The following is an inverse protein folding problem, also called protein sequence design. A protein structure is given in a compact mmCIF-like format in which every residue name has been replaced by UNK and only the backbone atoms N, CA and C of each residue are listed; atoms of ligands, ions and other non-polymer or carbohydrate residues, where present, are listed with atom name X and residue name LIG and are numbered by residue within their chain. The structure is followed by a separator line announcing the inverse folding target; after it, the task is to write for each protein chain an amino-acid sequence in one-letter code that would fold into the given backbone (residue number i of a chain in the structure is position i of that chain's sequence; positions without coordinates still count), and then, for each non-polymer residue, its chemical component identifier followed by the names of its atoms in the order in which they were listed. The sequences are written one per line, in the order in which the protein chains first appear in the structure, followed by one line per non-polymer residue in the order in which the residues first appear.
data_IF_989632920087
#
_entry.id   IF_989632920087
#
_cell.length_a   1.000
_cell.length_b   1.000
_cell.length_c   1.000
_cell.angle_alpha   90.00
_cell.angle_beta   90.00
_cell.angle_gamma   90.00
#
_symmetry.space_group_name_H-M   'P 1'
#
loop_
_entity.id
_entity.type
_entity.pdbx_description
1 polymer ?
#
# COMPACT_ATOMS: atom_id res chain seq x y z
N UNK A 1 18.54 37.91 -32.29
CA UNK A 1 19.61 38.09 -31.70
C UNK A 1 18.81 38.42 -29.75
N UNK A 2 18.89 37.13 -29.10
CA UNK A 2 18.09 36.92 -27.89
C UNK A 2 19.07 37.50 -26.96
N UNK A 3 18.40 38.11 -26.10
CA UNK A 3 19.71 38.57 -25.07
C UNK A 3 19.08 37.43 -23.80
N UNK A 4 20.02 37.34 -23.39
CA UNK A 4 20.26 36.72 -22.51
C UNK A 4 19.32 37.26 -21.47
N UNK A 5 18.67 35.84 -21.19
CA UNK A 5 17.68 36.44 -19.79
C UNK A 5 18.09 36.41 -18.53
N UNK A 6 18.78 37.54 -17.68
CA UNK A 6 18.71 37.57 -16.50
C UNK A 6 18.84 36.57 -15.91
N UNK A 7 19.81 36.23 -14.32
CA UNK A 7 18.93 35.22 -13.25
C UNK A 7 17.65 34.79 -13.57
N UNK A 8 16.36 34.21 -13.47
CA UNK A 8 15.28 33.87 -13.55
C UNK A 8 15.58 33.82 -12.03
N UNK A 9 14.44 34.24 -11.27
CA UNK A 9 13.49 33.95 -9.94
C UNK A 9 13.36 32.43 -9.92
N UNK A 10 13.14 31.68 -10.82
CA UNK A 10 12.85 30.60 -11.13
C UNK A 10 13.07 29.45 -11.16
N UNK A 11 14.68 29.65 -10.30
CA UNK A 11 15.57 28.56 -9.86
C UNK A 11 16.92 29.26 -9.56
N UNK A 12 17.01 28.53 -8.13
CA UNK A 12 17.45 29.13 -6.91
C UNK A 12 18.51 28.00 -6.26
N UNK A 13 20.12 27.79 -6.58
CA UNK A 13 20.69 27.23 -5.79
C UNK A 13 20.28 27.82 -3.98
N UNK A 14 20.22 26.89 -3.11
CA UNK A 14 20.33 26.90 -1.66
C UNK A 14 21.50 25.91 -0.89
N UNK A 15 22.73 26.72 -1.21
CA UNK A 15 23.90 25.51 -1.06
C UNK A 15 23.67 25.55 0.82
N UNK A 16 24.03 24.30 1.21
CA UNK A 16 23.95 23.73 2.59
C UNK A 16 22.74 23.20 3.19
N UNK A 17 22.93 22.78 4.44
CA UNK A 17 21.80 21.74 4.91
C UNK A 17 20.86 23.07 5.60
N UNK A 18 21.44 24.28 6.13
CA UNK A 18 20.64 24.83 7.37
C UNK A 18 20.03 26.01 6.22
N UNK A 19 20.28 25.96 5.26
CA UNK A 19 19.78 26.62 4.25
C UNK A 19 18.09 25.90 3.88
N UNK A 20 18.96 24.80 3.30
CA UNK A 20 17.65 23.18 2.50
C UNK A 20 16.83 23.43 3.96
N UNK A 21 17.46 22.99 4.98
CA UNK A 21 15.81 22.60 5.84
C UNK A 21 15.22 23.94 6.31
N UNK A 22 15.67 24.98 6.26
CA UNK A 22 15.15 26.17 6.41
C UNK A 22 13.68 26.86 5.27
N UNK A 23 14.60 26.49 4.07
CA UNK A 23 13.78 26.47 2.76
C UNK A 23 12.91 25.49 2.88
N UNK A 24 12.89 24.30 3.21
CA UNK A 24 11.96 22.89 3.21
C UNK A 24 10.97 23.25 3.87
N UNK A 25 11.04 23.60 5.50
CA UNK A 25 9.87 24.54 6.27
C UNK A 25 9.23 25.58 5.77
N UNK A 26 9.51 26.40 5.33
CA UNK A 26 9.08 27.46 4.88
C UNK A 26 7.92 26.83 3.96
N UNK A 27 8.36 25.94 2.76
CA UNK A 27 7.47 25.36 1.86
C UNK A 27 6.53 24.45 2.48
N UNK A 28 6.80 23.37 3.20
CA UNK A 28 5.74 22.64 4.31
C UNK A 28 4.66 23.49 4.94
N UNK A 29 5.18 24.53 5.89
CA UNK A 29 4.56 25.66 6.53
C UNK A 29 3.22 26.05 5.50
N UNK A 30 3.76 26.50 4.38
CA UNK A 30 3.10 27.34 3.09
C UNK A 30 1.90 26.03 2.19
N UNK A 31 2.04 24.85 2.07
CA UNK A 31 1.50 24.07 1.26
C UNK A 31 -0.18 23.79 1.82
N UNK A 32 -0.56 23.70 0.73
CA UNK A 32 -2.13 23.26 0.62
C UNK A 32 -2.81 22.32 0.39
N UNK A 33 -2.31 21.99 -0.56
CA UNK A 33 -3.01 20.73 -1.79
C UNK A 33 -2.52 19.35 -1.52
N UNK A 34 -0.83 19.06 -1.91
CA UNK A 34 -0.45 18.38 -2.12
C UNK A 34 1.43 18.15 -1.89
N UNK A 35 1.85 17.39 -1.76
CA UNK A 35 3.31 17.09 -1.40
C UNK A 35 3.71 15.77 -2.01
N UNK A 36 4.52 15.98 -3.60
CA UNK A 36 4.80 14.58 -4.27
C UNK A 36 6.94 14.46 -3.76
N UNK A 37 6.71 13.35 -3.14
CA UNK A 37 8.59 13.26 -3.10
C UNK A 37 8.81 12.03 -3.52
N UNK A 38 10.06 12.03 -4.17
CA UNK A 38 11.23 10.79 -4.73
C UNK A 38 12.18 10.87 -3.98
N UNK A 39 12.58 9.57 -3.79
CA UNK A 39 13.63 9.15 -2.69
C UNK A 39 14.26 7.81 -2.83
N UNK A 40 15.31 7.91 -3.65
CA UNK A 40 16.41 6.71 -4.49
C UNK A 40 17.05 6.50 -3.34
N UNK A 41 17.39 6.61 -2.19
CA UNK A 41 18.28 6.24 -0.93
C UNK A 41 17.42 4.78 -0.47
N UNK A 42 18.18 4.02 -0.08
CA UNK A 42 17.45 2.94 0.27
C UNK A 42 17.15 3.22 1.99
N UNK A 43 18.22 3.64 2.56
CA UNK A 43 17.81 4.58 4.19
C UNK A 43 17.61 5.79 4.36
N UNK A 44 16.53 5.76 4.98
CA UNK A 44 16.14 6.82 6.03
C UNK A 44 17.45 6.80 7.21
N UNK A 45 18.13 7.58 7.22
CA UNK A 45 18.97 7.88 8.44
C UNK A 45 18.34 8.58 9.26
N UNK A 46 17.82 7.59 10.53
CA UNK A 46 17.55 7.79 11.86
C UNK A 46 17.12 9.07 11.64
N UNK A 47 18.07 10.42 12.05
CA UNK A 47 18.39 11.92 12.29
C UNK A 47 16.94 12.45 10.69
N UNK A 48 17.06 12.15 9.90
CA UNK A 48 16.31 12.28 8.87
C UNK A 48 14.59 12.47 8.93
N UNK A 49 14.00 10.33 9.56
CA UNK A 49 13.18 10.37 9.94
C UNK A 49 12.76 11.10 10.87
N UNK A 50 13.38 10.93 12.19
CA UNK A 50 12.87 11.74 13.55
C UNK A 50 12.64 13.48 12.96
N UNK A 51 13.69 14.00 12.03
CA UNK A 51 13.16 15.20 11.65
C UNK A 51 11.63 15.58 10.69
N UNK A 52 11.33 14.22 9.68
CA UNK A 52 10.13 13.97 8.98
C UNK A 52 9.20 13.86 9.46
N UNK A 53 9.41 12.79 10.32
CA UNK A 53 7.90 12.37 11.48
C UNK A 53 6.35 13.83 11.85
N UNK A 54 7.67 14.58 12.53
CA UNK A 54 6.52 16.01 12.82
C UNK A 54 6.16 16.69 11.74
N UNK A 55 6.80 16.75 10.69
CA UNK A 55 6.29 17.21 9.49
C UNK A 55 5.25 16.32 8.63
N UNK A 56 5.51 15.33 8.58
CA UNK A 56 4.31 14.69 7.77
C UNK A 56 3.20 14.32 8.69
N UNK A 57 3.34 14.41 9.58
CA UNK A 57 1.82 14.40 10.75
C UNK A 57 1.15 15.87 10.84
N UNK A 58 2.16 17.04 10.57
CA UNK A 58 1.34 18.31 10.53
C UNK A 58 0.88 18.40 9.06
N UNK A 59 1.03 17.75 8.27
CA UNK A 59 0.80 17.94 6.62
C UNK A 59 -0.71 16.70 6.73
N UNK A 60 -0.67 15.24 7.44
CA UNK A 60 -1.64 14.88 7.87
C UNK A 60 -2.88 15.45 8.55
N UNK A 61 -2.75 16.23 9.80
CA UNK A 61 -3.43 17.05 10.24
C UNK A 61 -4.29 18.12 9.34
N UNK A 62 -3.39 18.86 8.10
CA UNK A 62 -4.04 19.46 7.26
C UNK A 62 -4.70 19.47 6.13
N UNK A 63 -5.20 17.62 6.25
CA UNK A 63 -5.58 17.14 4.84
C UNK A 63 -4.63 17.63 3.61
N UNK A 64 -3.23 17.64 3.67
CA UNK A 64 -2.80 17.56 2.62
C UNK A 64 -2.08 16.35 1.72
N UNK A 65 -2.79 15.87 0.87
CA UNK A 65 -1.97 15.12 0.18
C UNK A 65 -1.22 14.65 -0.10
N UNK A 66 -0.41 13.78 0.97
CA UNK A 66 1.00 13.36 0.63
C UNK A 66 1.68 11.70 0.00
N UNK A 67 2.41 11.50 -1.28
CA UNK A 67 2.65 10.70 -2.09
C UNK A 67 3.96 10.78 -1.81
N UNK A 68 4.59 9.63 -1.37
CA UNK A 68 6.12 9.50 -1.62
C UNK A 68 6.30 7.95 -2.20
N UNK A 69 7.53 8.10 -3.04
CA UNK A 69 7.94 6.94 -3.71
C UNK A 69 9.69 6.85 -3.23
N UNK A 70 9.80 5.70 -2.71
CA UNK A 70 10.50 5.20 -2.16
C UNK A 70 11.57 3.70 -2.90
N UNK A 71 12.38 3.45 -2.40
CA UNK A 71 13.19 2.02 -3.02
C UNK A 71 13.12 1.04 -1.67
N UNK A 72 12.82 -0.25 -1.80
CA UNK A 72 13.05 -0.99 -0.87
C UNK A 72 14.07 -1.24 0.28
N UNK A 73 13.38 -0.95 1.55
CA UNK A 73 14.67 -0.88 2.59
C UNK A 73 15.14 -2.21 3.06
N UNK A 74 16.39 -2.02 3.48
CA UNK A 74 17.65 -3.51 4.00
C UNK A 74 16.61 -4.25 4.69
N UNK A 75 16.82 -5.38 5.16
CA UNK A 75 16.27 -6.33 5.97
C UNK A 75 16.42 -5.88 7.51
N UNK A 76 17.18 -4.66 7.57
CA UNK A 76 17.71 -4.43 8.84
C UNK A 76 16.89 -3.08 9.32
N UNK A 77 16.66 -2.33 8.41
CA UNK A 77 15.87 -0.74 7.84
C UNK A 77 15.18 -0.60 8.50
N UNK A 78 14.81 0.52 8.96
CA UNK A 78 14.06 1.30 10.59
C UNK A 78 12.88 2.13 9.03
N UNK A 79 13.02 2.13 8.02
CA UNK A 79 12.17 2.49 6.78
C UNK A 79 11.05 1.68 6.83
N UNK A 80 10.65 0.48 7.28
CA UNK A 80 9.49 -0.62 7.40
C UNK A 80 8.77 0.11 8.05
N UNK A 81 9.26 1.11 9.52
CA UNK A 81 8.60 1.54 10.54
C UNK A 81 7.58 2.63 10.00
N UNK A 82 8.92 3.40 9.20
CA UNK A 82 8.58 4.98 8.55
C UNK A 82 6.67 4.56 7.81
N UNK A 83 7.17 3.74 6.87
CA UNK A 83 6.00 3.23 5.78
C UNK A 83 5.11 3.14 6.57
N UNK A 84 4.69 2.01 7.51
CA UNK A 84 3.45 2.20 8.74
C UNK A 84 2.63 3.38 9.25
N UNK A 85 4.14 3.86 9.61
CA UNK A 85 3.36 5.44 10.15
C UNK A 85 3.08 6.13 9.15
N UNK A 86 3.40 6.58 8.16
CA UNK A 86 3.02 7.21 6.88
C UNK A 86 1.32 6.67 6.41
N UNK A 87 1.33 5.65 6.42
CA UNK A 87 -0.22 4.78 6.36
C UNK A 87 -0.63 4.91 7.41
N UNK A 88 -0.38 4.88 8.30
CA UNK A 88 -1.62 5.15 9.82
C UNK A 88 -1.71 6.57 9.75
N UNK A 89 -1.27 7.57 9.28
CA UNK A 89 -1.31 8.78 8.82
C UNK A 89 -2.31 9.65 7.90
N UNK A 90 -2.88 8.24 6.62
CA UNK A 90 -3.30 8.50 5.74
C UNK A 90 -2.55 9.12 4.60
N UNK A 91 -1.29 9.05 4.75
CA UNK A 91 -0.39 9.30 3.69
C UNK A 91 0.14 7.70 2.71
N UNK A 92 0.17 8.31 1.70
CA UNK A 92 0.28 7.50 0.60
C UNK A 92 1.86 6.93 0.08
N UNK A 93 2.42 6.05 0.44
CA UNK A 93 3.62 5.61 0.09
C UNK A 93 3.71 4.24 -0.88
N UNK A 94 5.07 4.11 -2.01
CA UNK A 94 5.05 3.03 -3.03
C UNK A 94 6.26 3.04 -3.33
N UNK A 95 6.66 1.90 -3.19
CA UNK A 95 8.40 1.60 -3.69
C UNK A 95 8.44 0.93 -5.30
N UNK A 96 9.50 1.72 -5.83
CA UNK A 96 9.91 1.14 -6.82
C UNK A 96 11.92 0.42 -6.50
N UNK A 97 12.30 -0.71 -7.32
CA UNK A 97 13.45 -1.29 -6.94
C UNK A 97 14.71 0.17 -7.44
N UNK A 98 14.05 1.11 -8.18
CA UNK A 98 15.08 2.21 -8.53
C UNK A 98 14.29 3.05 -8.77
N UNK A 99 14.82 4.50 -8.64
CA UNK A 99 14.13 5.59 -8.45
C UNK A 99 15.35 6.64 -9.56
N UNK A 100 15.42 7.45 -9.96
CA UNK A 100 16.61 8.23 -11.06
C UNK A 100 16.93 9.55 -10.02
N UNK A 101 16.34 10.02 -9.12
CA UNK A 101 16.60 11.71 -8.81
C UNK A 101 15.87 11.53 -7.57
N UNK A 102 16.33 12.37 -6.79
CA UNK A 102 15.84 12.67 -5.49
C UNK A 102 14.75 14.18 -5.10
N UNK A 103 13.45 14.29 -4.85
CA UNK A 103 12.98 15.70 -5.43
C UNK A 103 12.22 15.81 -4.56
N UNK A 104 11.52 16.82 -4.47
CA UNK A 104 10.66 17.26 -3.45
C UNK A 104 9.49 18.19 -4.17
N UNK A 105 8.29 17.72 -4.25
CA UNK A 105 7.44 18.77 -5.30
C UNK A 105 6.08 19.66 -3.81
N UNK A 106 5.70 20.73 -3.83
CA UNK A 106 5.05 21.21 -3.27
C UNK A 106 3.79 22.44 -4.18
N UNK A 107 2.64 21.43 -3.75
CA UNK A 107 1.41 22.26 -4.35
C UNK A 107 2.01 22.37 -6.06
N UNK A 108 2.21 21.61 -6.78
CA UNK A 108 3.44 21.51 -8.16
C UNK A 108 3.75 23.23 -8.49
N UNK A 109 3.85 23.98 -7.44
CA UNK A 109 4.34 25.37 -7.78
C UNK A 109 5.93 25.66 -7.51
N UNK A 110 6.77 24.92 -7.01
CA UNK A 110 7.67 24.14 -6.48
C UNK A 110 8.46 23.61 -6.42
N UNK A 111 9.73 23.18 -6.83
CA UNK A 111 10.19 21.94 -6.47
C UNK A 111 11.44 22.14 -5.92
N UNK A 112 12.24 21.02 -4.98
CA UNK A 112 13.41 21.50 -4.49
C UNK A 112 14.06 19.83 -4.73
N UNK A 113 15.30 19.92 -5.68
CA UNK A 113 15.66 18.72 -6.21
C UNK A 113 17.47 19.09 -5.57
N UNK A 114 17.87 18.12 -5.55
CA UNK A 114 19.40 17.99 -4.79
C UNK A 114 20.66 18.44 -5.32
N UNK A 115 21.33 19.43 -5.48
CA UNK A 115 22.71 19.76 -6.50
C UNK A 115 23.38 18.48 -6.45
N UNK A 116 23.56 18.42 -5.54
CA UNK A 116 24.56 16.10 -6.11
C UNK A 116 23.91 15.47 -5.26
N UNK A 117 23.40 14.50 -6.57
CA UNK A 117 22.62 13.31 -6.02
C UNK A 117 23.23 12.87 -4.72
N UNK A 118 24.78 12.60 -4.59
CA UNK A 118 25.39 11.49 -3.53
C UNK A 118 25.98 12.53 -2.61
N UNK A 119 25.38 13.58 -1.95
CA UNK A 119 25.68 14.10 -1.09
C UNK A 119 24.67 15.22 -0.76
N UNK A 120 23.53 15.11 0.13
CA UNK A 120 22.46 15.87 0.44
C UNK A 120 23.31 16.85 1.40
N UNK A 121 24.44 16.93 1.31
CA UNK A 121 24.75 18.08 2.60
C UNK A 121 25.17 19.59 1.17
N UNK A 122 25.25 19.55 0.13
CA UNK A 122 25.31 20.27 -0.49
C UNK A 122 24.53 21.44 -0.79
N UNK A 123 23.65 20.73 -0.64
CA UNK A 123 22.12 21.72 -0.64
C UNK A 123 21.19 21.07 -1.78
N UNK A 124 20.24 22.09 -2.45
CA UNK A 124 18.86 21.93 -3.37
C UNK A 124 19.03 23.26 -4.32
N UNK A 125 18.77 22.77 -5.21
CA UNK A 125 18.19 24.35 -6.19
C UNK A 125 16.99 23.91 -6.43
N UNK A 126 16.02 25.02 -5.62
CA UNK A 126 14.89 25.38 -5.62
C UNK A 126 14.01 25.65 -7.25
N UNK A 127 13.21 25.23 -7.85
CA UNK A 127 12.81 25.34 -8.57
C UNK A 127 11.57 25.81 -9.19
N UNK A 128 10.92 26.71 -10.07
CA UNK A 128 9.45 27.43 -9.86
C UNK A 128 9.14 27.95 -11.04
N UNK A 129 10.19 27.64 -12.80
CA UNK A 129 9.75 27.32 -13.36
C UNK A 129 8.69 26.60 -14.02
N UNK A 130 7.08 26.94 -14.13
CA UNK A 130 6.26 26.01 -14.34
C UNK A 130 6.75 24.95 -14.80
N UNK A 131 7.01 25.01 -16.72
CA UNK A 131 7.52 23.95 -17.32
C UNK A 131 8.74 23.22 -16.64
N UNK A 132 9.15 23.16 -16.16
CA UNK A 132 10.26 22.54 -15.53
C UNK A 132 9.52 22.07 -13.63
N UNK A 133 8.48 22.24 -12.94
CA UNK A 133 7.77 22.05 -12.50
C UNK A 133 7.00 20.96 -13.00
N UNK A 134 6.18 20.93 -14.03
CA UNK A 134 5.29 20.02 -14.29
C UNK A 134 5.94 18.69 -15.17
N UNK A 135 7.54 19.04 -15.44
CA UNK A 135 7.95 17.69 -15.87
C UNK A 135 8.47 16.93 -14.93
N UNK A 136 8.69 17.70 -13.63
CA UNK A 136 9.29 17.10 -12.42
C UNK A 136 7.30 16.02 -11.71
N UNK A 137 6.81 16.66 -11.98
CA UNK A 137 5.26 16.41 -11.74
C UNK A 137 4.85 15.20 -12.77
N UNK A 138 5.15 14.96 -13.78
CA UNK A 138 4.70 13.75 -14.94
C UNK A 138 5.69 12.53 -14.71
N UNK A 139 7.28 12.96 -14.24
CA UNK A 139 7.86 12.21 -13.91
C UNK A 139 7.30 10.87 -12.69
N UNK A 140 6.76 11.58 -11.58
CA UNK A 140 6.46 11.38 -10.67
C UNK A 140 5.59 10.66 -10.90
N UNK A 141 4.22 11.16 -11.54
CA UNK A 141 3.13 10.39 -12.02
C UNK A 141 3.19 9.52 -12.47
N UNK A 142 4.30 9.44 -13.38
CA UNK A 142 4.99 7.85 -14.43
C UNK A 142 5.25 6.94 -13.21
N UNK A 143 6.26 7.25 -12.74
CA UNK A 143 6.99 6.60 -11.78
C UNK A 143 5.95 5.82 -10.32
N UNK A 144 4.62 6.52 -10.00
CA UNK A 144 3.97 6.34 -9.09
C UNK A 144 2.90 4.92 -9.81
N UNK A 145 2.55 5.40 -11.11
CA UNK A 145 1.45 4.49 -11.70
C UNK A 145 2.01 3.16 -12.08
N UNK A 146 4.05 3.12 -12.59
CA UNK A 146 4.63 1.93 -12.59
C UNK A 146 4.50 1.43 -10.87
N UNK A 147 5.10 2.19 -9.95
CA UNK A 147 5.01 1.57 -8.73
C UNK A 147 3.32 0.50 -8.42
N UNK A 148 2.25 1.50 -8.54
CA UNK A 148 0.85 1.08 -8.52
C UNK A 148 1.26 -0.57 -9.30
N UNK A 149 1.65 -0.54 -10.86
CA UNK A 149 1.23 -1.75 -11.56
C UNK A 149 2.35 -2.97 -11.13
N UNK A 150 3.65 -2.48 -10.25
CA UNK A 150 4.57 -3.42 -10.04
C UNK A 150 3.79 -4.05 -8.48
N UNK A 151 3.00 -3.19 -7.58
CA UNK A 151 2.30 -3.44 -6.48
C UNK A 151 1.45 -4.72 -6.69
N UNK A 152 0.90 -4.17 -8.01
CA UNK A 152 -0.98 -5.10 -8.49
C UNK A 152 0.60 -6.24 -9.14
N UNK A 153 1.19 -6.56 -10.08
CA UNK A 153 1.87 -7.25 -10.65
C UNK A 153 2.48 -8.18 -9.19
N UNK A 154 3.12 -7.89 -8.25
CA UNK A 154 3.63 -9.11 -6.67
C UNK A 154 2.59 -9.83 -6.27
N UNK A 155 0.93 -8.63 -6.18
CA UNK A 155 0.00 -9.59 -5.68
C UNK A 155 -0.50 -10.44 -7.36
N UNK A 156 -0.03 -10.43 -8.06
CA UNK A 156 -1.01 -11.32 -9.21
C UNK A 156 0.36 -12.67 -9.04
N UNK A 157 1.53 -12.36 -8.41
CA UNK A 157 1.99 -14.01 -7.85
C UNK A 157 2.68 -14.27 -6.89
N UNK A 158 1.02 -14.11 -6.21
CA UNK A 158 0.85 -14.09 -4.64
C UNK A 158 0.50 -15.87 -5.42
N UNK A 159 0.89 -17.01 -4.55
CA UNK A 159 0.75 -18.56 -4.50
C UNK A 159 -0.02 -18.68 -3.32
N UNK A 160 -1.37 -18.65 -3.28
CA UNK A 160 -1.95 -19.44 -2.33
C UNK A 160 -1.95 -20.57 -2.58
N UNK A 161 -1.83 -21.88 -1.80
CA UNK A 161 -2.21 -23.21 -1.69
C UNK A 161 -3.95 -23.01 -1.72
N UNK A 162 -4.55 -24.15 -2.16
CA UNK A 162 -5.66 -24.47 -2.02
C UNK A 162 -6.68 -24.12 -1.05
N UNK A 163 -6.10 -24.52 0.32
CA UNK A 163 -6.50 -24.12 1.59
C UNK A 163 -6.23 -22.69 2.21
N UNK A 164 -5.62 -22.06 1.77
CA UNK A 164 -5.32 -20.63 2.39
C UNK A 164 -6.28 -20.39 1.18
N UNK A 165 -6.64 -20.33 -0.02
CA UNK A 165 -7.67 -19.66 -1.14
C UNK A 165 -8.61 -20.15 -0.36
N UNK A 166 -9.30 -21.37 0.55
CA UNK A 166 -10.82 -21.52 0.57
C UNK A 166 -10.78 -20.51 1.44
N UNK A 167 -9.62 -20.61 2.48
CA UNK A 167 -9.90 -19.97 3.67
C UNK A 167 -9.85 -18.46 3.74
N UNK A 168 -9.37 -17.47 2.55
CA UNK A 168 -9.33 -16.39 2.40
C UNK A 168 -10.66 -15.96 1.78
N UNK A 169 -11.68 -16.85 0.58
CA UNK A 169 -12.46 -16.97 0.16
C UNK A 169 -13.62 -16.71 0.91
N UNK A 170 -13.46 -17.67 2.29
CA UNK A 170 -14.81 -17.42 3.23
C UNK A 170 -14.76 -16.11 3.97
N UNK A 171 -13.60 -15.91 4.60
CA UNK A 171 -13.67 -14.51 5.06
C UNK A 171 -14.21 -13.62 4.15
N UNK A 172 -13.36 -13.07 3.18
CA UNK A 172 -13.81 -12.22 2.02
C UNK A 172 -15.53 -11.85 2.11
N UNK A 173 -15.80 -13.48 2.10
CA UNK A 173 -17.64 -13.28 1.95
C UNK A 173 -18.30 -13.09 3.32
N UNK A 174 -17.43 -12.58 4.34
CA UNK A 174 -18.00 -12.56 5.76
C UNK A 174 -18.10 -13.10 6.50
N UNK A 175 -17.43 -14.55 6.35
CA UNK A 175 -17.39 -15.61 7.36
C UNK A 175 -16.73 -15.44 8.52
N UNK A 176 -16.74 -15.36 9.90
CA UNK A 176 -16.06 -15.26 10.89
C UNK A 176 -15.01 -16.63 10.58
N UNK A 177 -13.94 -16.66 11.72
CA UNK A 177 -13.18 -17.52 11.75
C UNK A 177 -13.56 -19.08 12.38
N UNK A 178 -15.01 -18.94 13.09
CA UNK A 178 -15.79 -19.97 13.85
C UNK A 178 -16.15 -20.58 12.65
N UNK A 179 -16.91 -19.87 11.26
CA UNK A 179 -17.84 -20.17 10.31
C UNK A 179 -16.98 -20.62 9.70
N UNK A 180 -15.72 -19.93 9.23
CA UNK A 180 -15.38 -20.94 8.14
C UNK A 180 -14.46 -22.11 8.71
N UNK A 181 -14.22 -22.24 10.03
CA UNK A 181 -13.76 -23.39 10.70
C UNK A 181 -14.59 -24.42 10.25
N UNK A 182 -15.79 -24.32 11.04
CA UNK A 182 -17.26 -25.17 10.38
C UNK A 182 -17.23 -26.05 9.37
N UNK A 183 -17.11 -25.05 8.23
CA UNK A 183 -17.16 -25.24 6.69
C UNK A 183 -16.35 -26.04 6.16
N UNK A 184 -14.83 -25.85 6.58
CA UNK A 184 -14.06 -26.23 6.48
C UNK A 184 -13.19 -27.66 6.66
N UNK A 185 -14.07 -27.73 7.79
CA UNK A 185 -13.66 -29.08 8.46
C UNK A 185 -12.18 -28.50 9.43
N UNK A 186 -11.90 -27.55 9.65
CA UNK A 186 -10.73 -27.02 10.18
C UNK A 186 -10.87 -26.67 11.55
N UNK A 187 -9.80 -26.44 12.53
CA UNK A 187 -9.93 -25.65 13.94
C UNK A 187 -10.18 -24.49 13.54
N UNK A 188 -10.55 -23.68 14.63
CA UNK A 188 -10.24 -21.87 14.64
C UNK A 188 -9.03 -21.70 15.02
N UNK A 189 -8.01 -22.50 15.53
CA UNK A 189 -6.72 -22.27 15.76
C UNK A 189 -5.78 -22.73 14.19
N UNK A 190 -6.21 -23.81 13.48
CA UNK A 190 -5.74 -23.66 12.32
C UNK A 190 -5.97 -22.92 11.69
N UNK A 191 -7.26 -21.87 10.96
CA UNK A 191 -7.41 -21.30 10.52
C UNK A 191 -5.97 -19.74 10.82
N UNK A 192 -6.42 -19.36 12.52
CA UNK A 192 -5.46 -18.17 12.87
C UNK A 192 -3.94 -18.40 12.41
N UNK A 193 -3.44 -20.19 12.52
CA UNK A 193 -2.18 -20.06 12.38
C UNK A 193 -2.18 -19.55 10.65
N UNK A 194 -2.72 -20.30 9.91
CA UNK A 194 -2.67 -19.97 8.28
C UNK A 194 -2.47 -18.19 8.03
N UNK A 195 -3.12 -17.95 8.60
CA UNK A 195 -3.27 -16.23 8.37
C UNK A 195 -2.17 -15.90 8.78
N UNK A 196 -1.78 -16.07 9.83
CA UNK A 196 -0.07 -16.05 10.74
C UNK A 196 0.90 -15.81 9.45
N UNK A 197 0.99 -17.47 8.83
CA UNK A 197 1.55 -17.65 7.97
C UNK A 197 1.86 -16.80 6.78
N UNK A 198 0.61 -16.65 6.11
CA UNK A 198 0.19 -16.26 5.28
C UNK A 198 0.87 -14.30 5.22
N UNK A 199 0.26 -13.70 6.76
CA UNK A 199 1.14 -12.59 7.13
C UNK A 199 2.73 -12.54 7.43
N UNK A 200 3.13 -13.07 7.69
CA UNK A 200 4.45 -13.40 7.66
C UNK A 200 4.97 -13.95 6.75
N UNK A 201 4.21 -14.42 5.60
CA UNK A 201 5.33 -14.49 4.22
C UNK A 201 5.07 -13.47 3.41
N UNK A 202 3.86 -12.55 3.64
CA UNK A 202 3.79 -11.31 2.67
C UNK A 202 4.24 -10.06 3.47
N UNK A 203 4.98 -10.18 4.30
CA UNK A 203 5.44 -9.25 5.07
C UNK A 203 4.61 -7.79 5.52
N UNK A 204 3.12 -8.16 5.85
CA UNK A 204 2.42 -7.64 6.36
C UNK A 204 1.77 -7.79 8.02
N UNK A 205 1.46 -6.90 8.72
CA UNK A 205 1.38 -7.19 10.56
C UNK A 205 -0.09 -7.59 11.13
N UNK A 206 -0.86 -7.22 10.00
CA UNK A 206 -2.38 -7.38 10.73
C UNK A 206 -2.71 -7.74 9.48
N UNK A 207 -4.22 -8.67 10.07
CA UNK A 207 -5.41 -9.41 8.76
C UNK A 207 -6.03 -8.06 7.53
N UNK A 208 -6.25 -6.59 8.09
CA UNK A 208 -6.68 -5.51 7.33
C UNK A 208 -5.39 -5.24 6.35
N UNK A 209 -4.33 -5.80 6.60
CA UNK A 209 -3.34 -5.21 5.56
C UNK A 209 -3.25 -6.52 4.82
N UNK A 210 -3.21 -7.60 4.77
CA UNK A 210 -3.69 -8.85 4.37
C UNK A 210 -4.77 -8.59 3.78
N UNK A 211 -5.85 -8.24 3.53
CA UNK A 211 -7.26 -8.48 3.35
C UNK A 211 -7.24 -7.00 1.81
N UNK A 212 -6.51 -6.10 2.55
CA UNK A 212 -6.40 -5.09 1.24
C UNK A 212 -5.26 -5.73 0.36
N UNK A 213 -4.03 -6.45 0.70
CA UNK A 213 -2.95 -6.78 -0.26
C UNK A 213 -4.25 -8.09 -1.16
N UNK A 214 -4.61 -8.89 -0.73
CA UNK A 214 -5.68 -9.74 -1.42
C UNK A 214 -6.81 -8.92 -2.28
N UNK A 215 -7.11 -8.40 -1.86
CA UNK A 215 -8.18 -7.59 -2.39
C UNK A 215 -7.52 -6.82 -3.95
N UNK A 216 -6.00 -6.42 -3.62
CA UNK A 216 -5.39 -6.05 -4.46
C UNK A 216 -5.00 -6.97 -5.56
N UNK A 217 -4.75 -7.87 -4.71
CA UNK A 217 -4.50 -9.90 -5.75
C UNK A 217 -6.08 -9.88 -6.61
N UNK A 218 -7.24 -9.54 -5.90
CA UNK A 218 -8.33 -10.38 -6.50
C UNK A 218 -9.25 -9.82 -7.68
N UNK A 219 -8.81 -8.43 -7.63
CA UNK A 219 -9.42 -7.06 -8.54
C UNK A 219 -9.93 -8.17 -9.65
N UNK A 220 -9.05 -9.55 -10.25
CA UNK A 220 -8.90 -10.65 -11.11
C UNK A 220 -9.92 -12.01 -10.94
N UNK A 221 -9.85 -12.18 -9.71
CA UNK A 221 -10.02 -13.84 -9.54
C UNK A 221 -11.20 -14.20 -8.40
N UNK A 222 -11.05 -13.39 -7.32
CA UNK A 222 -12.38 -13.65 -6.31
C UNK A 222 -13.62 -13.15 -7.01
N UNK A 223 -14.52 -14.19 -7.24
CA UNK A 223 -15.66 -13.58 -7.67
C UNK A 223 -16.27 -12.59 -6.31
N UNK A 224 -17.27 -11.77 -6.68
CA UNK A 224 -17.38 -9.78 -6.48
C UNK A 224 -18.27 -11.56 -5.16
N UNK A 225 -18.29 -10.42 -4.03
CA UNK A 225 -19.13 -10.93 -2.99
C UNK A 225 -21.01 -11.48 -3.31
N UNK A 226 -20.92 -12.32 -2.91
CA UNK A 226 -22.15 -12.83 -2.97
C UNK A 226 -22.87 -14.09 -4.21
N UNK A 227 -21.64 -14.34 -5.52
CA UNK A 227 -21.75 -14.89 -6.17
C UNK A 227 -21.24 -16.44 -6.55
N UNK A 228 -20.75 -16.70 -5.04
CA UNK A 228 -20.76 -18.14 -4.82
C UNK A 228 -22.14 -19.02 -4.27
N UNK A 229 -22.76 -19.66 -5.65
CA UNK A 229 -24.01 -20.15 -5.35
C UNK A 229 -23.50 -21.53 -4.44
N UNK A 230 -24.23 -21.66 -3.03
CA UNK A 230 -23.90 -22.62 -1.91
C UNK A 230 -24.54 -23.99 -3.03
N UNK A 231 -24.16 -25.08 -3.47
CA UNK A 231 -24.62 -26.33 -3.62
C UNK A 231 -25.99 -26.35 -3.35
N UNK A 232 -27.22 -26.88 -3.39
CA UNK A 232 -27.99 -27.08 -2.95
C UNK A 232 -27.75 -28.28 -2.14
N UNK A 233 -28.07 -28.64 -0.75
CA UNK A 233 -27.41 -29.47 -0.32
C UNK A 233 -28.84 -30.62 -1.22
N UNK A 234 -28.33 -32.35 -1.28
CA UNK A 234 -29.05 -32.80 -1.89
C UNK A 234 -30.39 -33.22 -0.71
N UNK A 235 -31.59 -32.70 -1.18
CA UNK A 235 -33.26 -32.91 -0.29
C UNK A 235 -32.83 -34.65 -0.11
N UNK A 236 -32.60 -34.88 1.21
CA UNK A 236 -33.03 -36.14 1.94
C UNK A 236 -34.16 -36.80 1.36
N UNK A 237 -34.31 -37.57 0.37
CA UNK A 237 -35.70 -38.36 -0.27
C UNK A 237 -35.97 -39.31 1.24
N UNK A 238 -36.91 -38.64 2.22
CA UNK A 238 -37.76 -39.73 2.66
C UNK A 238 -38.43 -40.60 1.75
N UNK A 239 -37.85 -41.78 1.55
CA UNK A 239 -38.80 -42.77 1.03
C UNK A 239 -39.68 -43.29 1.95
N UNK A 240 -40.63 -42.61 2.82
CA UNK A 240 -41.64 -43.81 3.04
C UNK A 240 -42.30 -44.80 2.58
N UNK A 241 -41.82 -46.16 2.72
CA UNK A 241 -42.73 -46.98 2.49
C UNK A 241 -43.54 -47.69 3.66
N UNK A 242 -44.74 -47.55 2.87
CA UNK A 242 -45.57 -47.94 3.54
C UNK A 242 -45.90 -49.48 3.16
N UNK A 243 -46.51 -50.58 3.85
CA UNK A 243 -46.25 -52.02 3.22
C UNK A 243 -47.20 -52.49 4.89
N UNK A 244 -48.75 -52.31 5.04
CA UNK A 244 -49.52 -53.28 4.77
C UNK A 244 -49.65 -54.59 4.99
N UNK A 245 -50.17 -54.89 6.28
CA UNK A 245 -50.57 -56.20 7.17
C UNK A 245 -51.55 -56.83 5.88
N UNK A 246 -51.52 -57.77 5.91
CA UNK A 246 -52.90 -59.02 6.74
C UNK A 246 -52.31 -60.06 7.49
N UNK A 247 -53.09 -60.19 8.32
CA UNK A 247 -54.18 -61.23 8.73
C UNK A 247 -53.98 -62.88 9.00
N UNK A 248 -53.47 -63.47 10.32
CA UNK A 248 -55.04 -64.70 10.31
C UNK A 248 -54.22 -65.91 11.13
N UNK A 249 -54.74 -65.93 11.96
CA UNK A 249 -55.26 -67.03 12.57
C UNK A 249 -54.15 -67.79 13.10
N UNK A 250 -54.19 -68.41 14.23
CA UNK A 250 -54.84 -69.76 15.39
C UNK A 250 -53.82 -71.02 15.62
N UNK A 251 -54.62 -71.18 16.39
CA UNK A 251 -54.43 -72.62 17.22
C UNK A 251 -52.74 -72.48 18.39
N UNK A 252 -53.22 -72.69 19.30
CA UNK A 252 -53.41 -73.80 20.61
C UNK A 252 -52.41 -73.09 21.70
#
# INVERSE_FOLDING_TARGET
MLLPAGPSDDVRPLYGLARTRGRLAELIAGIRHEHLSMHPDPSFDEENLQAATPLSRALGEREVAVHTLGVPAAPDDATGDYAAEMAASGMHYRELPTLPVKFQIFDRTAALVLIDPTDSGKGVIEVRAAAAVDALVELFLRRWDEAGAAHRGAARTMKLTSREQAIVTLLANGHTDASASAQLGLSVRTIAYTLRGLMDRYGVQNRFQLGLLLGAYAGDQLPAPGALEVPDEPADREQGEASDDPTTEEHE
#
